data_IF_633782350618
#
_entry.id   IF_633782350618
#
_cell.length_a   1.000
_cell.length_b   1.000
_cell.length_c   1.000
_cell.angle_alpha   90.00
_cell.angle_beta   90.00
_cell.angle_gamma   90.00
#
_symmetry.space_group_name_H-M   'P 1'
#
loop_
_entity.id
_entity.type
_entity.pdbx_description
1 polymer ?
#
# COMPACT_ATOMS: atom_id res chain seq x y z
N UNK A 1 0.35 3.84 7.52
CA UNK A 1 1.90 3.71 7.59
C UNK A 1 2.32 2.62 6.93
N UNK A 2 2.94 2.49 5.90
CA UNK A 2 3.66 1.46 5.47
C UNK A 2 4.58 1.26 6.66
N UNK A 3 4.63 0.13 7.14
CA UNK A 3 5.76 -0.50 8.37
C UNK A 3 6.38 -2.51 7.71
N UNK A 4 7.48 -2.56 8.37
CA UNK A 4 7.77 -4.07 8.75
C UNK A 4 7.81 -4.95 9.48
N UNK A 5 6.98 -5.82 9.74
CA UNK A 5 6.50 -6.79 10.86
C UNK A 5 7.68 -7.87 10.67
N UNK A 6 8.13 -8.21 11.80
CA UNK A 6 8.99 -9.62 12.71
C UNK A 6 7.78 -10.26 13.23
N UNK A 7 7.89 -11.46 12.94
CA UNK A 7 7.05 -12.50 14.01
C UNK A 7 8.07 -13.80 13.74
N UNK A 8 8.35 -14.29 14.72
CA UNK A 8 9.44 -15.28 15.03
C UNK A 8 10.65 -14.95 14.21
N UNK A 9 11.11 -15.68 13.36
CA UNK A 9 12.14 -16.00 11.78
C UNK A 9 11.61 -15.28 10.88
N UNK A 10 10.76 -14.55 10.73
CA UNK A 10 10.03 -14.45 9.61
C UNK A 10 9.28 -12.59 9.60
N UNK A 11 10.32 -11.97 7.93
CA UNK A 11 9.66 -10.68 8.06
C UNK A 11 7.89 -10.76 7.28
N UNK A 12 7.43 -9.60 7.20
CA UNK A 12 6.20 -9.10 6.32
C UNK A 12 6.19 -8.06 6.60
N UNK A 13 5.22 -7.48 5.28
CA UNK A 13 4.52 -5.96 5.29
C UNK A 13 3.49 -6.11 6.02
N UNK A 14 3.39 -4.93 6.67
CA UNK A 14 2.42 -4.35 7.50
C UNK A 14 2.22 -2.93 7.42
N UNK A 15 0.65 -2.68 7.45
CA UNK A 15 0.64 -0.47 7.11
C UNK A 15 0.09 -0.45 8.77
N UNK A 16 0.43 0.25 9.76
CA UNK A 16 -0.03 1.22 10.69
C UNK A 16 -0.82 1.98 10.05
N UNK A 17 -2.30 1.68 10.72
CA UNK A 17 -3.46 2.29 10.70
C UNK A 17 -3.44 3.01 12.05
N UNK A 18 -2.97 3.16 12.89
CA UNK A 18 -3.47 3.88 14.30
C UNK A 18 -2.15 3.99 15.26
N UNK A 19 -1.54 4.78 15.89
CA UNK A 19 -0.58 4.94 16.66
C UNK A 19 -0.95 5.55 18.24
N UNK A 20 -0.75 4.81 18.80
CA UNK A 20 -0.45 6.17 20.28
C UNK A 20 0.48 5.59 21.52
N UNK A 21 0.29 6.09 22.39
CA UNK A 21 1.91 5.98 22.96
C UNK A 21 1.39 4.15 24.17
N UNK A 22 0.92 3.75 24.00
CA UNK A 22 0.50 2.87 24.38
C UNK A 22 0.40 1.45 23.11
N UNK A 23 0.32 1.82 22.52
CA UNK A 23 0.09 0.64 21.44
C UNK A 23 -0.72 1.26 20.33
N UNK A 24 -0.66 0.21 19.22
CA UNK A 24 -0.72 0.66 17.57
C UNK A 24 -1.77 -0.08 16.74
N UNK A 25 -2.15 -0.19 15.97
CA UNK A 25 -3.53 -0.70 14.89
C UNK A 25 -2.78 -1.20 14.12
N UNK A 26 -2.43 -2.46 13.37
CA UNK A 26 -1.88 -2.40 12.00
C UNK A 26 -2.60 -3.53 11.05
N UNK A 27 -2.44 -3.53 10.23
CA UNK A 27 -3.02 -4.42 8.85
C UNK A 27 -1.62 -4.75 8.30
N UNK A 28 -1.94 -6.81 8.53
CA UNK A 28 -0.69 -7.73 7.88
C UNK A 28 -2.17 -8.39 6.88
N UNK A 29 -1.12 -9.09 6.01
CA UNK A 29 -1.18 -10.09 5.12
C UNK A 29 -1.27 -11.29 5.53
N UNK A 30 -0.41 -11.34 6.31
CA UNK A 30 -0.13 -12.84 7.39
C UNK A 30 -0.50 -12.90 8.70
N UNK A 31 -1.32 -13.84 8.82
CA UNK A 31 -1.89 -14.15 10.08
C UNK A 31 -0.83 -14.13 11.37
N UNK A 32 -1.41 -13.60 12.04
CA UNK A 32 -0.28 -13.64 13.59
C UNK A 32 -1.05 -14.05 15.03
N UNK A 33 -0.32 -14.52 15.74
CA UNK A 33 -1.15 -15.29 16.71
C UNK A 33 -1.51 -14.22 18.13
N UNK A 34 -2.52 -14.34 18.32
CA UNK A 34 -2.79 -13.38 19.71
C UNK A 34 -1.77 -13.38 20.96
N UNK A 35 -1.46 -12.53 21.22
CA UNK A 35 -0.23 -12.88 22.45
C UNK A 35 1.15 -12.96 21.67
N UNK A 36 1.78 -13.06 20.63
CA UNK A 36 2.44 -13.12 20.51
C UNK A 36 3.59 -11.93 20.02
N UNK A 37 4.40 -11.92 20.43
CA UNK A 37 5.24 -10.54 20.59
C UNK A 37 5.94 -10.37 19.10
N UNK A 38 5.91 -9.61 18.18
CA UNK A 38 6.11 -8.93 17.42
C UNK A 38 7.18 -7.60 17.39
N UNK A 39 7.99 -7.24 16.55
CA UNK A 39 8.96 -6.23 16.06
C UNK A 39 7.91 -5.52 15.01
N UNK A 40 7.66 -4.23 15.37
CA UNK A 40 7.11 -3.34 14.31
C UNK A 40 8.61 -2.72 13.29
N UNK A 41 9.18 -2.52 12.34
CA UNK A 41 10.41 -1.71 11.49
C UNK A 41 9.05 -0.66 11.12
N UNK A 42 9.29 1.06 11.50
CA UNK A 42 9.43 2.11 10.41
C UNK A 42 10.64 3.04 10.17
N UNK A 43 11.30 3.03 8.60
CA UNK A 43 12.42 3.36 9.03
C UNK A 43 13.74 3.07 9.83
N UNK A 44 13.97 3.83 10.84
CA UNK A 44 15.14 3.53 11.73
C UNK A 44 14.38 2.98 13.57
N UNK A 45 13.53 3.30 13.48
CA UNK A 45 12.33 2.73 14.67
C UNK A 45 11.26 1.57 14.86
N UNK A 46 12.53 0.81 15.66
CA UNK A 46 11.59 -0.29 16.04
C UNK A 46 11.04 -0.70 17.23
N UNK A 47 10.03 -0.96 16.88
CA UNK A 47 8.77 -0.94 18.19
C UNK A 47 7.93 -2.33 18.30
N UNK A 48 8.68 -3.29 19.75
CA UNK A 48 8.47 -4.31 20.18
C UNK A 48 7.39 -4.42 20.87
N UNK A 49 6.07 -5.02 20.42
CA UNK A 49 5.08 -4.94 21.17
C UNK A 49 4.24 -6.48 20.89
N UNK A 50 3.19 -6.47 21.60
CA UNK A 50 2.76 -7.62 21.76
C UNK A 50 0.70 -7.47 21.66
N UNK A 51 0.46 -8.93 20.59
CA UNK A 51 -0.74 -9.01 19.73
C UNK A 51 -1.58 -8.78 20.46
N UNK A 52 -2.60 -8.12 20.77
CA UNK A 52 -3.91 -7.90 21.96
C UNK A 52 -4.61 -8.99 21.72
N UNK A 53 -5.31 -8.48 20.16
CA UNK A 53 -6.59 -8.76 19.29
C UNK A 53 -6.03 -9.24 18.18
N UNK A 54 -6.76 -9.80 17.00
CA UNK A 54 -6.87 -10.05 15.82
C UNK A 54 -8.46 -9.83 15.23
N UNK A 55 -8.81 -9.42 14.37
CA UNK A 55 -10.01 -9.32 13.08
C UNK A 55 -9.84 -9.35 11.74
N UNK A 56 -9.54 -10.23 11.21
CA UNK A 56 -9.12 -10.74 9.74
C UNK A 56 -7.59 -10.30 9.65
N UNK A 57 -7.49 -9.52 8.69
CA UNK A 57 -6.13 -8.81 8.73
C UNK A 57 -6.09 -7.79 9.24
N UNK A 58 -6.34 -7.26 10.29
CA UNK A 58 -6.06 -6.27 11.52
C UNK A 58 -5.73 -6.97 13.15
N UNK A 59 -5.03 -6.24 13.65
CA UNK A 59 -4.04 -6.53 14.94
C UNK A 59 -4.09 -5.29 15.71
N UNK A 60 -4.64 -5.51 17.02
CA UNK A 60 -4.09 -4.45 17.96
C UNK A 60 -3.00 -5.30 18.44
N UNK A 61 -2.02 -4.28 18.62
CA UNK A 61 -0.48 -4.20 19.08
C UNK A 61 -0.77 -3.49 20.73
N UNK A 62 -0.42 -3.94 21.47
CA UNK A 62 0.08 -2.80 23.00
C UNK A 62 2.01 -3.10 22.67
N UNK A 63 2.24 -1.68 22.98
CA UNK A 63 3.64 -1.81 23.50
C UNK A 63 4.19 -2.21 25.38
N UNK A 64 5.32 -2.48 25.38
CA UNK A 64 5.74 -2.81 26.56
C UNK A 64 6.35 -0.97 27.35
N UNK A 65 6.96 -0.54 26.43
CA UNK A 65 7.87 0.89 26.24
C UNK A 65 7.07 1.98 25.64
N UNK A 66 6.88 2.96 26.06
CA UNK A 66 6.19 4.30 25.79
C UNK A 66 6.69 4.57 24.40
N UNK A 67 6.01 4.33 23.30
CA UNK A 67 6.13 4.79 21.69
C UNK A 67 6.59 6.35 21.86
N UNK A 68 7.85 6.48 21.50
CA UNK A 68 7.71 8.36 20.90
C UNK A 68 6.96 8.52 19.69
N UNK A 69 5.62 8.93 19.50
CA UNK A 69 4.77 9.08 18.44
C UNK A 69 5.33 10.23 17.28
N UNK A 70 5.95 11.15 17.90
CA UNK A 70 6.12 12.21 17.19
C UNK A 70 7.81 11.96 16.44
N UNK A 71 9.01 11.04 16.99
CA UNK A 71 9.61 10.94 16.16
C UNK A 71 9.07 9.78 14.40
N UNK A 72 8.30 9.02 15.11
CA UNK A 72 7.78 8.18 14.28
C UNK A 72 6.32 8.77 12.77
N UNK A 73 6.05 9.85 13.34
CA UNK A 73 5.61 10.22 12.55
C UNK A 73 6.05 11.46 11.57
N UNK A 74 6.98 12.15 12.24
CA UNK A 74 7.65 13.18 11.62
C UNK A 74 8.92 12.50 10.67
N UNK A 75 9.16 11.51 10.81
CA UNK A 75 10.02 10.80 9.53
C UNK A 75 9.47 10.56 8.40
N UNK A 76 8.10 10.95 8.28
CA UNK A 76 7.56 11.05 6.69
C UNK A 76 7.46 12.51 6.35
N UNK A 77 8.09 13.40 7.02
CA UNK A 77 8.37 14.39 6.20
C UNK A 77 9.41 15.36 5.98
N UNK A 78 10.23 14.86 6.53
CA UNK A 78 11.93 15.08 6.90
C UNK A 78 13.05 14.53 6.29
N UNK A 79 13.80 15.43 5.17
CA UNK A 79 14.97 14.72 4.74
C UNK A 79 16.90 15.12 5.58
N UNK A 80 16.37 15.36 6.72
CA UNK A 80 17.57 16.26 7.43
C UNK A 80 17.32 15.62 9.17
N UNK A 81 18.43 14.28 8.94
CA UNK A 81 18.85 14.29 10.44
C UNK A 81 20.32 12.91 10.22
N UNK A 82 20.96 12.88 8.84
CA UNK A 82 21.99 12.00 8.76
C UNK A 82 23.32 12.23 9.46
N UNK A 83 23.35 12.65 10.32
CA UNK A 83 24.60 13.24 11.25
C UNK A 83 24.59 13.19 12.43
N UNK A 84 24.59 11.33 12.80
CA UNK A 84 25.11 11.31 14.49
C UNK A 84 25.18 10.08 14.83
N UNK A 85 24.90 9.14 13.93
CA UNK A 85 24.73 7.73 14.18
C UNK A 85 26.07 7.21 13.59
N UNK A 86 27.24 7.50 13.65
CA UNK A 86 28.48 7.06 12.94
C UNK A 86 29.21 5.86 13.83
N UNK A 87 28.52 4.59 14.50
CA UNK A 87 28.70 3.63 14.79
C UNK A 87 27.77 1.92 14.08
N UNK A 88 29.04 1.76 13.26
CA UNK A 88 28.52 0.20 13.02
C UNK A 88 27.25 -0.22 12.53
N UNK A 89 26.57 0.14 11.19
CA UNK A 89 26.20 -1.22 10.73
C UNK A 89 26.79 -1.59 9.22
N UNK A 90 26.90 -2.29 9.28
CA UNK A 90 27.85 -2.81 8.08
C UNK A 90 26.94 -4.20 7.13
N UNK A 91 25.13 -3.71 7.70
CA UNK A 91 24.23 -4.36 6.79
C UNK A 91 23.63 -3.51 5.84
N UNK A 92 24.35 -2.68 5.66
CA UNK A 92 23.91 -1.79 4.47
C UNK A 92 24.62 -2.56 3.08
N UNK A 93 24.06 -3.46 2.53
CA UNK A 93 24.36 -3.86 1.32
C UNK A 93 22.45 -3.83 0.91
N UNK A 94 22.48 -2.98 0.22
CA UNK A 94 21.05 -2.36 -0.65
C UNK A 94 20.82 -3.49 -1.62
N UNK A 95 19.89 -4.58 -1.65
CA UNK A 95 19.98 -5.80 -2.64
C UNK A 95 19.02 -4.79 -3.72
N UNK A 96 19.04 -4.76 -4.46
CA UNK A 96 18.28 -4.13 -5.69
C UNK A 96 16.64 -4.34 -6.02
N UNK A 97 16.30 -5.16 -5.21
CA UNK A 97 14.64 -5.30 -5.32
C UNK A 97 13.86 -4.60 -5.00
N UNK A 98 14.08 -3.24 -4.30
CA UNK A 98 13.13 -1.92 -3.74
C UNK A 98 12.78 -1.52 -5.24
N UNK A 99 13.26 -1.78 -6.11
CA UNK A 99 12.83 -1.19 -7.32
C UNK A 99 11.87 -1.74 -7.73
N UNK A 100 11.77 -3.20 -7.86
CA UNK A 100 10.21 -4.13 -8.26
C UNK A 100 9.42 -3.84 -7.95
N UNK A 101 9.15 -3.28 -7.05
CA UNK A 101 7.91 -2.90 -6.12
C UNK A 101 7.20 -1.55 -6.46
N UNK A 102 7.88 -0.75 -7.06
CA UNK A 102 7.22 0.51 -8.11
C UNK A 102 7.23 0.65 -9.18
N UNK A 103 7.87 -0.57 -9.53
CA UNK A 103 7.42 -1.01 -11.35
C UNK A 103 6.28 -2.18 -11.40
N UNK A 104 5.47 -2.74 -10.25
CA UNK A 104 4.97 -3.43 -10.88
C UNK A 104 3.24 -2.54 -10.28
N UNK A 105 3.56 -1.60 -9.58
CA UNK A 105 2.17 -1.09 -9.51
C UNK A 105 1.64 0.00 -10.71
N UNK A 106 3.15 0.35 -11.47
CA UNK A 106 2.75 1.10 -12.55
C UNK A 106 2.32 0.09 -13.66
N UNK A 107 2.62 -1.11 -14.40
CA UNK A 107 2.27 -1.62 -15.14
C UNK A 107 0.32 -2.08 -14.93
N UNK A 108 -0.09 -2.65 -13.56
CA UNK A 108 -1.51 -2.53 -13.81
C UNK A 108 -2.10 -1.14 -13.71
N UNK A 109 -1.42 -0.31 -13.68
CA UNK A 109 -2.91 1.07 -14.21
C UNK A 109 -2.62 0.88 -15.04
N UNK A 110 -1.48 1.10 -16.43
CA UNK A 110 -1.13 0.70 -17.41
C UNK A 110 -2.69 -0.48 -18.65
N UNK A 111 -2.24 -1.30 -17.90
CA UNK A 111 -3.42 -2.69 -18.08
C UNK A 111 -4.72 -1.82 -18.23
N UNK A 112 -5.20 -1.58 -16.96
CA UNK A 112 -6.81 -1.05 -17.01
C UNK A 112 -6.99 0.12 -17.91
N UNK A 113 -6.11 0.86 -17.99
CA UNK A 113 -6.61 2.04 -19.11
C UNK A 113 -6.16 1.76 -20.01
N UNK A 114 -5.36 0.21 -20.77
CA UNK A 114 -5.87 0.16 -22.20
C UNK A 114 -7.24 -0.56 -22.56
N UNK A 115 -7.17 -1.33 -21.51
CA UNK A 115 -8.99 -2.25 -21.51
C UNK A 115 -10.05 -0.80 -21.61
N UNK A 116 -9.81 -0.05 -20.88
CA UNK A 116 -11.29 0.71 -20.87
C UNK A 116 -10.99 1.42 -21.82
N UNK A 117 -10.04 1.55 -22.77
CA UNK A 117 -10.00 2.31 -24.03
C UNK A 117 -10.56 1.63 -25.06
N UNK A 118 -10.21 -0.16 -25.06
CA UNK A 118 -10.78 -0.38 -25.82
C UNK A 118 -11.76 -1.11 -26.44
N UNK A 119 -12.79 -0.98 -25.07
CA UNK A 119 -14.07 -0.84 -24.42
C UNK A 119 -14.71 0.42 -25.09
N UNK A 120 -14.44 1.13 -24.49
CA UNK A 120 -15.04 2.59 -25.21
C UNK A 120 -15.09 2.67 -26.59
N UNK A 121 -13.92 2.42 -27.22
CA UNK A 121 -13.68 2.28 -28.69
C UNK A 121 -14.55 1.22 -29.15
N UNK A 122 -14.44 0.21 -29.21
CA UNK A 122 -15.61 -0.61 -29.28
C UNK A 122 -17.28 -0.73 -29.41
N UNK A 123 -17.17 0.02 -28.40
CA UNK A 123 -19.33 0.71 -27.95
C UNK A 123 -19.15 1.72 -29.02
N UNK A 124 -18.39 2.86 -29.13
CA UNK A 124 -18.62 3.53 -29.98
C UNK A 124 -18.89 3.12 -31.51
N UNK A 125 -18.04 2.02 -31.89
CA UNK A 125 -18.40 1.66 -33.23
C UNK A 125 -19.76 0.82 -33.41
N UNK A 126 -19.94 0.14 -32.43
CA UNK A 126 -21.74 -0.60 -32.17
C UNK A 126 -22.44 0.62 -31.96
N UNK A 127 -22.58 1.78 -31.79
CA UNK A 127 -22.84 2.88 -31.70
C UNK A 127 -23.24 3.59 -32.76
N UNK A 128 -22.93 3.80 -33.74
CA UNK A 128 -22.75 4.63 -34.69
C UNK A 128 -23.02 3.53 -35.78
N UNK A 129 -22.58 2.14 -35.70
CA UNK A 129 -23.54 1.08 -36.45
C UNK A 129 -24.85 0.86 -36.13
N UNK A 130 -25.74 1.07 -35.20
CA UNK A 130 -26.76 0.93 -34.42
C UNK A 130 -27.41 1.86 -34.93
N UNK A 131 -27.28 3.58 -34.43
CA UNK A 131 -28.14 4.51 -35.10
C UNK A 131 -27.75 4.93 -36.34
N UNK A 132 -26.79 4.56 -37.32
CA UNK A 132 -26.84 4.95 -39.14
C UNK A 132 -28.11 4.82 -39.63
N UNK A 133 -28.47 3.37 -39.54
CA UNK A 133 -29.64 2.43 -39.90
C UNK A 133 -30.86 3.81 -39.84
N UNK A 134 -30.81 3.98 -38.56
CA UNK A 134 -32.60 4.63 -38.31
C UNK A 134 -32.48 6.70 -38.68
N UNK A 135 -31.07 6.76 -38.88
CA UNK A 135 -30.79 7.98 -38.89
C UNK A 135 -31.10 8.37 -40.38
N UNK A 136 -30.35 7.80 -41.26
CA UNK A 136 -30.57 7.56 -42.75
C UNK A 136 -32.16 7.16 -43.46
N UNK A 137 -32.49 6.61 -42.61
CA UNK A 137 -34.32 6.03 -42.51
C UNK A 137 -34.81 7.47 -42.21
N UNK A 138 -34.63 8.33 -40.87
CA UNK A 138 -35.06 9.54 -40.93
C UNK A 138 -34.89 10.97 -42.09
N UNK A 139 -33.55 10.92 -42.10
CA UNK A 139 -33.41 12.13 -42.91
C UNK A 139 -33.89 11.65 -44.81
N UNK A 140 -34.32 10.21 -45.34
CA UNK A 140 -34.93 9.80 -46.13
C UNK A 140 -36.20 10.71 -46.09
N UNK A 141 -36.95 10.77 -44.89
CA UNK A 141 -38.22 11.10 -45.13
C UNK A 141 -37.85 12.52 -44.77
N UNK A 142 -37.24 12.85 -44.18
CA UNK A 142 -37.36 14.81 -44.19
C UNK A 142 -36.95 15.57 -45.22
N UNK A 143 -35.88 14.64 -45.98
CA UNK A 143 -35.18 15.27 -47.06
C UNK A 143 -35.59 15.89 -48.31
N UNK A 144 -37.46 15.94 -48.14
CA UNK A 144 -38.16 16.31 -49.43
C UNK A 144 -39.15 17.29 -49.10
#
# INVERSE_FOLDING_TARGET
MPARLRHGNSWSDACILNISSRGLMIHTGRPILRGAEVELRRGDHVIVARVMWRDGGRAGLRTEDRVPIEDIVTLGQSPALQLTAATQDRRKQPRAEERSRIQGRAVEFAGVLVIAIALAGAGATMIEGALARPLAAAEAVLGR
#
